data_IF_755428864777
#
_entry.id   IF_755428864777
#
_cell.length_a   1.000
_cell.length_b   1.000
_cell.length_c   1.000
_cell.angle_alpha   90.00
_cell.angle_beta   90.00
_cell.angle_gamma   90.00
#
_symmetry.space_group_name_H-M   'P 1'
#
loop_
_entity.id
_entity.type
_entity.pdbx_description
1 polymer ?
#
# COMPACT_ATOMS: atom_id res chain seq x y z
N UNK A 1 -11.11 -5.28 -25.92
CA UNK A 1 -11.02 -4.23 -26.96
C UNK A 1 -12.54 -4.01 -26.51
N UNK A 2 -13.41 -4.21 -25.44
CA UNK A 2 -14.75 -3.94 -24.79
C UNK A 2 -14.17 -3.01 -23.42
N UNK A 3 -13.14 -3.08 -22.65
CA UNK A 3 -12.12 -2.06 -21.92
C UNK A 3 -11.85 -0.67 -22.83
N UNK A 4 -11.33 -0.49 -23.99
CA UNK A 4 -10.91 0.45 -24.45
C UNK A 4 -12.44 1.98 -25.01
N UNK A 5 -13.73 0.99 -25.40
CA UNK A 5 -14.51 1.50 -25.78
C UNK A 5 -15.33 1.87 -24.44
N UNK A 6 -15.21 1.45 -23.32
CA UNK A 6 -15.89 1.39 -22.11
C UNK A 6 -15.36 2.46 -21.60
N UNK A 7 -13.73 2.83 -21.79
CA UNK A 7 -12.99 4.09 -21.40
C UNK A 7 -13.27 5.31 -22.14
N UNK A 8 -13.64 5.38 -23.51
CA UNK A 8 -13.92 6.30 -23.91
C UNK A 8 -15.20 6.96 -23.62
N UNK A 9 -16.28 5.84 -23.34
CA UNK A 9 -17.51 6.46 -23.01
C UNK A 9 -17.58 7.29 -22.24
N UNK A 10 -16.49 7.30 -21.00
CA UNK A 10 -16.35 8.14 -19.77
C UNK A 10 -16.21 9.66 -20.02
N UNK A 11 -14.89 9.86 -20.87
CA UNK A 11 -14.71 10.85 -21.23
C UNK A 11 -15.10 12.52 -21.25
N UNK A 12 -16.82 12.42 -21.50
CA UNK A 12 -17.46 13.58 -20.76
C UNK A 12 -18.34 13.46 -19.77
N UNK A 13 -18.04 12.57 -19.33
CA UNK A 13 -18.76 12.15 -17.77
C UNK A 13 -18.34 12.82 -16.39
N UNK A 14 -19.17 12.85 -15.71
CA UNK A 14 -18.50 13.39 -14.40
C UNK A 14 -17.69 11.45 -13.77
N UNK A 15 -16.50 12.02 -13.02
CA UNK A 15 -15.82 10.52 -12.65
C UNK A 15 -16.95 9.62 -11.80
N UNK A 16 -17.03 8.18 -12.16
CA UNK A 16 -17.74 7.55 -11.22
C UNK A 16 -17.09 6.79 -10.56
N UNK A 17 -17.20 7.04 -9.24
CA UNK A 17 -15.92 6.31 -7.99
C UNK A 17 -16.35 4.79 -7.74
N UNK A 18 -17.68 4.06 -8.49
CA UNK A 18 -18.03 2.99 -7.95
C UNK A 18 -17.50 2.03 -8.76
N UNK A 19 -16.62 2.70 -10.17
CA UNK A 19 -15.95 1.30 -10.78
C UNK A 19 -14.76 1.09 -10.48
N UNK A 20 -14.42 -0.69 -10.63
CA UNK A 20 -12.81 -0.56 -10.31
C UNK A 20 -12.11 -1.41 -11.46
N UNK A 21 -11.13 -1.05 -10.59
CA UNK A 21 -10.08 -1.74 -12.21
C UNK A 21 -9.34 -3.04 -11.92
N UNK A 22 -10.23 -3.94 -11.36
CA UNK A 22 -9.93 -5.01 -10.81
C UNK A 22 -11.12 -5.79 -10.72
N UNK A 23 -11.61 -6.93 -11.37
CA UNK A 23 -12.39 -7.64 -11.35
C UNK A 23 -12.32 -8.69 -10.33
N UNK A 24 -13.47 -9.00 -9.48
CA UNK A 24 -13.78 -9.57 -7.96
C UNK A 24 -13.08 -10.95 -8.21
N UNK A 25 -12.45 -11.56 -9.17
CA UNK A 25 -11.41 -12.85 -9.10
C UNK A 25 -10.15 -13.03 -9.11
N UNK A 26 -9.46 -11.77 -9.00
CA UNK A 26 -8.15 -11.11 -9.27
C UNK A 26 -7.65 -11.08 -7.59
N UNK A 27 -6.40 -12.05 -7.95
CA UNK A 27 -6.12 -12.04 -6.43
C UNK A 27 -5.10 -10.91 -6.24
N UNK A 28 -5.49 -9.64 -5.85
CA UNK A 28 -4.63 -8.56 -5.44
C UNK A 28 -5.41 -7.80 -4.76
N UNK A 29 -4.78 -6.06 -4.65
CA UNK A 29 -5.17 -5.23 -3.66
C UNK A 29 -4.98 -3.50 -4.36
N UNK A 30 -5.47 -2.85 -4.42
CA UNK A 30 -5.11 -1.45 -4.91
C UNK A 30 -5.57 -0.35 -4.00
N UNK A 31 -4.87 0.78 -4.32
CA UNK A 31 -5.19 2.11 -3.88
C UNK A 31 -5.21 2.59 -5.18
N UNK A 32 -6.53 3.60 -5.08
CA UNK A 32 -6.30 4.68 -6.27
C UNK A 32 -6.40 6.07 -5.67
N UNK A 33 -5.18 6.95 -5.92
CA UNK A 33 -5.46 8.29 -5.67
C UNK A 33 -6.61 9.23 -5.99
N UNK A 34 -7.13 9.03 -7.12
CA UNK A 34 -7.95 10.06 -7.82
C UNK A 34 -9.23 9.69 -7.28
N UNK A 35 -9.77 8.82 -6.64
CA UNK A 35 -10.90 8.46 -6.38
C UNK A 35 -10.61 8.14 -5.11
N UNK A 36 -9.66 8.66 -4.29
CA UNK A 36 -9.13 7.93 -2.48
C UNK A 36 -9.59 7.03 -2.26
N UNK A 37 -9.67 5.46 -2.96
CA UNK A 37 -10.09 4.05 -2.43
C UNK A 37 -9.38 2.95 -2.53
N UNK A 38 -9.45 2.32 -1.34
CA UNK A 38 -8.89 1.23 -1.36
C UNK A 38 -9.37 0.32 -1.87
N UNK A 39 -9.68 -0.96 -2.94
CA UNK A 39 -10.47 -2.20 -2.64
C UNK A 39 -9.29 -3.79 -2.79
N UNK A 40 -10.28 -4.02 -2.12
CA UNK A 40 -9.87 -5.51 -2.06
C UNK A 40 -10.80 -6.18 -2.72
N UNK A 41 -10.33 -7.69 -4.24
CA UNK A 41 -11.68 -8.06 -4.51
C UNK A 41 -11.71 -9.62 -3.88
N UNK A 42 -12.62 -9.92 -4.13
CA UNK A 42 -13.19 -11.01 -3.20
C UNK A 42 -12.15 -12.38 -3.45
N UNK A 43 -11.16 -12.60 -4.14
CA UNK A 43 -10.43 -14.18 -4.33
C UNK A 43 -9.19 -13.40 -3.31
N UNK A 44 -8.79 -11.94 -3.20
CA UNK A 44 -7.74 -12.00 -2.07
C UNK A 44 -8.11 -12.30 -0.69
N UNK A 45 -9.57 -12.56 -0.34
CA UNK A 45 -9.96 -12.23 1.08
C UNK A 45 -9.90 -14.23 1.48
N UNK A 46 -8.76 -14.36 1.14
CA UNK A 46 -8.79 -16.33 0.88
C UNK A 46 -7.35 -16.53 1.54
N UNK A 47 -6.96 -18.38 1.99
CA UNK A 47 -5.47 -18.35 2.63
C UNK A 47 -4.87 -18.13 1.30
N UNK A 48 -3.50 -17.67 2.99
CA UNK A 48 -3.20 -17.36 3.47
C UNK A 48 -3.75 -16.16 4.18
N UNK A 49 -4.21 -15.37 3.30
CA UNK A 49 -4.18 -13.27 4.00
C UNK A 49 -5.56 -13.54 5.30
N UNK A 50 -6.60 -14.82 4.63
CA UNK A 50 -7.45 -14.34 5.39
C UNK A 50 -8.01 -15.59 5.67
N UNK A 51 -8.97 -15.82 6.67
CA UNK A 51 -9.74 -16.70 7.58
C UNK A 51 -10.23 -16.43 8.33
N UNK A 52 -12.30 -16.71 8.13
CA UNK A 52 -12.63 -16.10 9.82
C UNK A 52 -12.52 -17.03 10.88
N UNK A 53 -12.08 -18.54 10.49
CA UNK A 53 -11.59 -19.38 11.77
C UNK A 53 -10.20 -19.24 12.49
N UNK A 54 -9.47 -18.31 11.89
CA UNK A 54 -7.87 -18.01 11.89
C UNK A 54 -7.67 -17.07 13.38
N UNK A 55 -6.15 -17.45 13.79
CA UNK A 55 -5.85 -16.47 15.16
C UNK A 55 -6.14 -15.12 14.73
N UNK A 56 -6.33 -14.53 15.34
CA UNK A 56 -6.24 -12.74 14.68
C UNK A 56 -4.67 -12.51 14.88
N UNK A 57 -3.70 -12.94 14.84
CA UNK A 57 -2.41 -12.54 14.75
C UNK A 57 -2.36 -12.93 13.00
N UNK A 58 -2.77 -14.37 13.16
CA UNK A 58 -2.32 -14.44 11.48
C UNK A 58 -3.57 -13.45 10.47
N UNK A 59 -4.31 -13.38 10.79
CA UNK A 59 -5.61 -12.11 9.99
C UNK A 59 -4.55 -10.67 10.11
N UNK A 60 -4.40 -10.22 10.94
CA UNK A 60 -3.80 -8.98 11.29
C UNK A 60 -2.01 -9.27 10.46
N UNK A 61 -1.29 -10.15 10.25
CA UNK A 61 0.01 -10.47 9.55
C UNK A 61 -0.92 -10.36 8.04
N UNK A 62 -1.70 -10.92 7.69
CA UNK A 62 -1.71 -11.41 6.27
C UNK A 62 -3.08 -10.24 5.56
N UNK A 63 -4.16 -10.03 5.96
CA UNK A 63 -5.05 -9.33 4.81
C UNK A 63 -5.29 -8.11 5.58
N UNK A 64 -4.42 -7.66 7.60
CA UNK A 64 -4.71 -6.81 8.19
C UNK A 64 -3.49 -5.78 7.50
N UNK A 65 -2.14 -5.81 7.00
CA UNK A 65 -0.59 -5.49 6.61
C UNK A 65 -0.86 -5.43 5.64
N UNK A 66 -1.93 -6.02 4.58
CA UNK A 66 -2.57 -5.16 3.04
C UNK A 66 -3.25 -4.03 3.46
N UNK A 67 -4.02 -3.96 4.25
CA UNK A 67 -5.47 -3.07 4.29
C UNK A 67 -4.44 -1.98 4.61
N UNK A 68 -3.00 -1.97 5.23
CA UNK A 68 -2.72 -0.86 6.08
C UNK A 68 -1.61 -0.31 5.04
N UNK A 69 -1.12 -1.36 3.76
CA UNK A 69 -0.54 -1.42 2.97
C UNK A 69 -1.34 -0.43 1.81
N UNK A 70 -2.13 -0.73 1.55
CA UNK A 70 -3.40 0.21 0.55
C UNK A 70 -3.54 1.21 1.30
N UNK A 71 -3.75 1.73 2.60
CA UNK A 71 -3.99 2.70 3.27
C UNK A 71 -2.89 3.92 3.48
N UNK A 72 -1.90 2.95 3.06
CA UNK A 72 -0.63 3.68 3.25
C UNK A 72 -0.22 4.58 1.84
N UNK A 73 -0.65 4.23 0.52
CA UNK A 73 -0.35 4.45 -0.87
C UNK A 73 -0.55 5.54 -0.82
N UNK A 74 -1.97 6.12 0.13
CA UNK A 74 -2.43 7.94 0.46
C UNK A 74 -1.60 8.68 0.87
N UNK A 75 -0.39 8.44 1.14
CA UNK A 75 0.62 9.01 2.37
C UNK A 75 1.97 8.91 1.73
N UNK A 76 2.37 7.91 0.87
CA UNK A 76 3.67 7.55 -0.03
C UNK A 76 3.78 8.52 -0.68
N UNK A 77 5.17 8.53 -1.43
CA UNK A 77 5.83 9.54 -2.44
C UNK A 77 5.10 9.68 -3.57
N UNK A 78 3.92 9.67 -3.92
CA UNK A 78 3.08 9.55 -5.19
C UNK A 78 1.51 10.58 -4.44
N UNK A 79 1.74 9.24 -3.54
CA UNK A 79 0.32 9.06 -3.10
C UNK A 79 -0.25 10.69 -2.43
N UNK A 80 0.63 11.29 -1.50
CA UNK A 80 0.66 12.00 -0.45
C UNK A 80 0.62 13.61 -1.37
N UNK A 81 0.31 13.86 -2.66
CA UNK A 81 0.25 15.14 -3.81
C UNK A 81 -0.76 14.90 -4.34
N UNK A 82 -1.72 13.79 -3.53
CA UNK A 82 -3.51 14.19 -3.64
C UNK A 82 -4.09 14.50 -1.98
N UNK A 83 -5.31 15.26 -2.44
CA UNK A 83 -5.93 15.38 -1.41
C UNK A 83 -6.99 14.56 -0.93
N UNK A 84 -7.58 14.83 -0.02
CA UNK A 84 -8.55 13.84 0.32
C UNK A 84 -9.90 13.68 -0.54
N UNK A 85 -10.32 14.69 -1.55
CA UNK A 85 -11.54 13.95 -2.71
C UNK A 85 -10.26 13.54 -3.58
N UNK A 86 -9.19 13.59 -3.96
CA UNK A 86 -8.39 13.04 -4.87
C UNK A 86 -8.04 14.21 -6.11
N UNK A 87 -8.06 15.49 -5.62
CA UNK A 87 -7.46 16.47 -6.48
C UNK A 87 -5.72 16.25 -6.46
N UNK A 88 -5.05 16.84 -7.13
CA UNK A 88 -3.32 16.55 -6.95
C UNK A 88 -3.31 18.02 -6.85
N UNK A 89 -2.77 18.45 -5.90
CA UNK A 89 -2.93 19.75 -5.07
C UNK A 89 -1.75 19.42 -3.69
N UNK A 90 -0.52 20.54 -3.66
CA UNK A 90 0.13 20.42 -2.28
C UNK A 90 -0.84 21.05 -1.07
N UNK A 91 -1.30 19.87 -0.41
CA UNK A 91 -1.80 20.19 1.21
C UNK A 91 -0.59 20.22 2.28
N UNK A 92 0.40 19.70 1.85
CA UNK A 92 1.61 19.54 3.14
C UNK A 92 1.83 20.90 3.04
N UNK A 93 2.68 21.30 4.24
CA UNK A 93 3.85 22.64 3.79
C UNK A 93 4.99 22.13 3.71
N UNK A 94 5.73 23.26 3.16
CA UNK A 94 7.40 22.92 2.93
C UNK A 94 8.14 21.96 4.15
N UNK A 95 7.96 22.64 5.73
CA UNK A 95 8.49 21.61 6.16
C UNK A 95 8.26 20.32 6.57
N UNK A 96 7.03 20.34 6.54
CA UNK A 96 6.33 18.88 6.20
C UNK A 96 7.09 17.72 5.17
N UNK A 97 7.25 18.70 3.60
CA UNK A 97 7.44 17.90 2.64
C UNK A 97 9.26 17.86 2.78
N UNK A 98 9.79 18.10 3.59
CA UNK A 98 11.20 18.33 3.81
C UNK A 98 11.28 17.26 4.72
N UNK A 99 10.67 17.22 5.45
CA UNK A 99 11.00 16.01 6.83
C UNK A 99 10.30 14.64 5.99
N UNK A 100 9.05 14.77 5.21
CA UNK A 100 9.07 13.38 4.28
C UNK A 100 10.11 12.80 3.74
N UNK A 101 10.79 13.38 3.09
CA UNK A 101 12.25 13.24 1.97
C UNK A 101 12.64 12.41 2.78
N UNK A 102 13.32 13.27 3.61
CA UNK A 102 14.33 13.32 4.63
C UNK A 102 14.11 11.90 5.41
N UNK A 103 12.92 11.71 5.41
CA UNK A 103 12.70 10.20 6.35
C UNK A 103 13.01 9.36 5.38
N UNK A 104 12.20 9.29 4.23
CA UNK A 104 11.84 8.45 2.83
C UNK A 104 13.37 8.05 2.34
N UNK A 105 14.36 8.66 2.28
CA UNK A 105 15.72 8.74 2.27
C UNK A 105 16.22 7.14 2.79
N UNK A 106 15.85 6.98 4.33
CA UNK A 106 16.50 5.99 4.75
C UNK A 106 15.86 4.91 4.47
N UNK A 107 14.86 4.62 3.77
CA UNK A 107 13.98 3.39 3.13
C UNK A 107 14.93 3.52 2.41
N UNK A 108 15.26 4.19 1.16
CA UNK A 108 15.76 4.08 0.04
C UNK A 108 17.19 3.78 -0.13
N UNK A 109 17.74 3.91 0.76
CA UNK A 109 19.26 3.68 1.45
C UNK A 109 19.47 2.16 2.08
N UNK A 110 18.57 1.94 2.61
CA UNK A 110 18.18 0.54 3.13
C UNK A 110 17.89 -0.55 2.20
N UNK A 111 17.19 -0.10 1.16
CA UNK A 111 16.45 -1.00 0.17
C UNK A 111 17.53 -1.30 -1.22
N UNK A 112 18.48 0.05 -0.83
CA UNK A 112 19.63 0.03 -2.10
C UNK A 112 21.23 -0.66 -1.38
N UNK A 113 20.56 -0.92 -0.44
CA UNK A 113 22.00 -1.69 0.19
C UNK A 113 21.21 -3.27 -0.21
N UNK A 114 20.18 -3.79 -0.37
CA UNK A 114 20.01 -5.67 -0.89
C UNK A 114 20.32 -5.72 -1.79
N UNK A 115 20.80 -6.98 -1.84
CA UNK A 115 21.60 -7.66 -3.29
C UNK A 115 20.59 -8.56 -3.31
N UNK A 116 19.97 -8.95 -4.76
CA UNK A 116 19.22 -9.80 -5.20
C UNK A 116 19.70 -11.00 -5.45
N UNK A 117 19.86 -12.17 -5.93
CA UNK A 117 20.11 -13.34 -5.95
C UNK A 117 18.98 -14.19 -7.08
N UNK A 118 19.37 -15.34 -7.28
CA UNK A 118 18.58 -15.75 -8.69
C UNK A 118 18.59 -16.97 -7.76
N UNK A 119 17.00 -17.58 -7.91
CA UNK A 119 16.07 -18.38 -6.73
C UNK A 119 16.47 -19.86 -7.96
N UNK A 120 16.86 -19.48 -9.44
CA UNK A 120 17.11 -20.49 -10.24
C UNK A 120 18.22 -21.07 -10.58
N UNK A 121 19.31 -20.27 -9.67
CA UNK A 121 21.06 -20.40 -10.27
C UNK A 121 21.42 -19.82 -8.68
N UNK A 122 21.82 -21.26 -7.92
CA UNK A 122 22.20 -20.94 -6.68
C UNK A 122 23.70 -19.94 -6.34
N UNK A 123 23.48 -18.78 -5.90
CA UNK A 123 24.87 -17.96 -5.87
C UNK A 123 24.86 -16.82 -6.88
N UNK A 124 24.22 -16.90 -7.61
CA UNK A 124 24.04 -15.69 -8.81
C UNK A 124 23.24 -14.32 -8.88
N UNK A 125 24.21 -13.51 -8.49
CA UNK A 125 23.53 -11.97 -8.18
C UNK A 125 22.76 -11.56 -9.79
N UNK A 126 21.84 -11.22 -9.20
CA UNK A 126 20.93 -10.08 -10.17
C UNK A 126 21.29 -8.47 -10.16
N UNK A 127 21.86 -8.37 -9.05
CA UNK A 127 22.42 -6.77 -8.71
C UNK A 127 21.85 -6.44 -7.63
N UNK A 128 21.62 -5.33 -7.75
CA UNK A 128 20.69 -4.64 -5.88
C UNK A 128 19.32 -4.29 -6.22
N UNK A 129 18.85 -4.11 -5.00
CA UNK A 129 17.44 -3.17 -5.70
C UNK A 129 17.35 -1.84 -5.56
N UNK A 130 16.60 -1.29 -6.08
CA UNK A 130 16.32 0.20 -6.68
C UNK A 130 15.52 0.78 -5.65
N UNK A 131 16.13 1.10 -5.03
CA UNK A 131 15.55 1.39 -3.40
C UNK A 131 14.37 2.93 -3.70
N UNK A 132 15.39 3.62 -5.19
CA UNK A 132 14.18 5.19 -5.70
C UNK A 132 13.39 4.39 -5.85
N UNK A 133 13.28 3.47 -7.34
CA UNK A 133 12.17 2.71 -8.06
C UNK A 133 11.23 2.11 -6.92
N UNK A 134 11.66 1.58 -5.81
CA UNK A 134 10.99 0.76 -5.13
C UNK A 134 10.07 1.81 -3.61
N UNK A 135 10.36 3.09 -3.87
CA UNK A 135 10.04 3.42 -2.39
C UNK A 135 8.82 3.75 -2.51
N UNK A 136 7.71 3.72 -3.21
CA UNK A 136 6.42 3.60 -2.82
C UNK A 136 5.54 2.65 -2.31
N UNK A 137 5.95 1.52 -2.93
CA UNK A 137 5.78 0.35 -2.11
C UNK A 137 6.37 -0.23 -0.88
N UNK A 138 7.82 0.08 -0.78
CA UNK A 138 8.19 -0.12 0.44
C UNK A 138 7.87 0.75 1.59
N UNK A 139 7.66 2.38 1.83
CA UNK A 139 6.81 2.85 2.48
C UNK A 139 5.21 2.53 2.67
N UNK A 140 4.75 1.56 1.69
CA UNK A 140 3.12 1.10 2.01
C UNK A 140 3.99 -0.11 3.18
N UNK A 141 4.57 -1.32 2.52
CA UNK A 141 4.66 -2.31 3.33
C UNK A 141 5.43 -2.09 5.05
N UNK A 142 6.18 -1.00 5.10
CA UNK A 142 6.45 -0.61 6.36
C UNK A 142 5.81 -0.08 7.08
N UNK A 143 4.61 0.75 6.85
CA UNK A 143 3.63 1.67 7.41
C UNK A 143 2.49 0.43 7.41
N UNK A 144 2.69 -0.67 6.47
CA UNK A 144 1.17 -1.37 6.58
C UNK A 144 1.18 -2.14 7.92
N UNK A 145 2.41 -3.27 7.74
CA UNK A 145 2.95 -4.04 8.92
C UNK A 145 3.02 -3.45 10.06
N UNK A 146 2.96 -2.28 10.67
CA UNK A 146 2.99 -1.39 11.76
C UNK A 146 1.99 -0.66 12.11
N UNK A 147 1.33 -0.33 10.49
CA UNK A 147 -0.44 0.12 11.85
C UNK A 147 -1.33 -1.76 11.74
N UNK A 148 -0.88 -2.75 11.12
CA UNK A 148 -1.77 -3.81 11.42
C UNK A 148 -1.22 -4.17 12.76
N UNK A 149 0.03 -4.31 12.77
CA UNK A 149 0.25 -4.78 13.96
C UNK A 149 0.11 -3.72 15.10
N UNK A 150 0.29 -2.64 15.10
CA UNK A 150 -0.25 -1.79 16.71
C UNK A 150 -2.10 -2.14 16.37
N UNK A 151 -3.26 -2.31 15.58
CA UNK A 151 -4.54 -2.53 15.72
C UNK A 151 -4.58 -3.89 16.43
N UNK A 152 -3.77 -5.04 15.74
CA UNK A 152 -3.59 -5.73 16.74
C UNK A 152 -3.38 -5.88 18.54
N UNK A 153 -2.56 -5.40 18.81
CA UNK A 153 -1.74 -5.11 20.26
C UNK A 153 -3.54 -4.40 20.60
N UNK A 154 -4.03 -3.45 19.92
CA UNK A 154 -5.12 -3.09 20.54
C UNK A 154 -6.45 -3.14 20.72
N UNK A 155 -6.11 -4.78 19.58
CA UNK A 155 -7.21 -5.93 19.63
C UNK A 155 -7.28 -7.17 20.98
N UNK A 156 -6.02 -7.09 21.20
CA UNK A 156 -5.54 -7.93 22.55
C UNK A 156 -5.24 -7.59 23.94
N UNK A 157 -5.74 -6.19 24.26
CA UNK A 157 -5.15 -5.34 25.35
C UNK A 157 -4.03 -4.83 25.58
N UNK A 158 -2.67 -5.16 24.49
CA UNK A 158 -1.80 -4.78 24.94
C UNK A 158 -1.63 -3.40 24.61
N UNK A 159 -2.26 -2.70 24.07
CA UNK A 159 -1.98 -0.95 24.32
C UNK A 159 -1.17 -0.70 25.76
N UNK A 160 -0.21 -0.03 25.57
CA UNK A 160 0.04 0.60 27.27
C UNK A 160 -0.50 1.52 27.64
N UNK A 161 -0.95 1.02 28.85
CA UNK A 161 -1.48 1.90 30.04
C UNK A 161 -0.25 2.61 30.18
N UNK A 162 -0.30 4.02 29.63
CA UNK A 162 0.62 5.06 30.07
C UNK A 162 1.46 5.32 28.95
N UNK A 163 1.28 6.05 27.81
CA UNK A 163 2.04 7.35 27.43
C UNK A 163 1.68 8.91 27.88
N UNK A 164 1.85 9.31 29.49
CA UNK A 164 2.19 10.69 29.67
C UNK A 164 2.83 11.58 28.57
#
# INVERSE_FOLDING_TARGET
QDDFKTFLAQFDKPVNKQLWNMKAQEINAYYSPRENKIVFPAAQLQPPYFGGEYDPAQNFGGVGSVIGHEITHGFDNSGRNFDGNGNKKPWWTDAVNAAFVNKSQCIVDQYSAMEVFSEVTPGKSLGKVNGKLTLGETIADNGGLKSSYRAYKELIGMTRVGLR
#
